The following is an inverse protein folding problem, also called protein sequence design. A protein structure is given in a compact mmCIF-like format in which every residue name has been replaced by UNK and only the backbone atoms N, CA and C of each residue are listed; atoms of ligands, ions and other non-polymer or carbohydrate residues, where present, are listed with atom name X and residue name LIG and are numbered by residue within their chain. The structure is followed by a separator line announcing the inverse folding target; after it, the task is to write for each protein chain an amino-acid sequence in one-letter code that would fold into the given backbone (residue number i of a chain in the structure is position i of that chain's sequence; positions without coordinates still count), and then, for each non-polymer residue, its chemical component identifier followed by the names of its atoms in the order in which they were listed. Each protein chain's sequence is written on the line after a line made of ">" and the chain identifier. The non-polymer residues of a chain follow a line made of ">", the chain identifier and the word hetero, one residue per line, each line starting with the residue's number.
data_IF_606830778667
#
_entry.id   IF_606830778667
#
_cell.length_a   1.000
_cell.length_b   1.000
_cell.length_c   1.000
_cell.angle_alpha   90.00
_cell.angle_beta   90.00
_cell.angle_gamma   90.00
#
_symmetry.space_group_name_H-M   'P 1'
#
loop_
_entity.id
_entity.type
_entity.pdbx_description
1 polymer ?
#
# COMPACT_ATOMS: atom_id res chain seq x y z
N UNK A 1 -74.25 62.87 24.75
CA UNK A 1 -73.81 62.10 26.37
C UNK A 1 -73.98 60.22 26.05
N UNK A 2 -74.93 59.39 25.13
CA UNK A 2 -74.52 58.57 24.64
C UNK A 2 -73.81 58.50 23.46
N UNK A 3 -73.28 58.85 22.59
CA UNK A 3 -72.25 58.34 21.94
C UNK A 3 -70.58 58.73 22.20
N UNK A 4 -70.81 59.57 23.26
CA UNK A 4 -69.14 59.63 24.28
C UNK A 4 -68.87 58.34 25.29
N UNK A 5 -70.05 58.35 25.50
CA UNK A 5 -70.03 56.77 26.17
C UNK A 5 -69.68 55.59 25.13
N UNK A 6 -70.06 55.30 24.12
CA UNK A 6 -69.98 54.45 23.06
C UNK A 6 -68.41 54.95 22.63
N UNK A 7 -68.10 56.00 22.51
CA UNK A 7 -67.09 56.13 22.39
C UNK A 7 -65.71 55.55 23.42
N UNK A 8 -65.58 56.34 24.30
CA UNK A 8 -65.35 56.00 25.52
C UNK A 8 -64.96 53.94 25.81
N UNK A 9 -66.69 53.46 25.75
CA UNK A 9 -66.62 51.68 25.86
C UNK A 9 -65.46 51.05 24.88
N UNK A 10 -65.30 51.82 23.29
CA UNK A 10 -64.67 51.28 21.98
C UNK A 10 -62.95 51.37 22.62
N UNK A 11 -63.14 52.87 23.29
CA UNK A 11 -61.10 53.11 23.32
C UNK A 11 -61.18 52.20 24.77
N UNK A 12 -61.92 51.78 25.60
CA UNK A 12 -61.14 50.80 26.88
C UNK A 12 -61.21 49.49 26.40
N UNK A 13 -61.76 49.06 25.38
CA UNK A 13 -61.95 47.69 24.53
C UNK A 13 -60.79 47.19 24.30
N UNK A 14 -60.05 48.72 23.36
CA UNK A 14 -59.19 48.65 22.50
C UNK A 14 -57.66 48.64 23.39
N UNK A 15 -57.73 49.37 24.26
CA UNK A 15 -56.54 49.31 25.10
C UNK A 15 -56.74 48.02 25.79
N UNK A 16 -57.60 47.46 26.75
CA UNK A 16 -57.55 46.33 27.48
C UNK A 16 -57.28 45.12 25.89
N UNK A 17 -57.48 45.57 24.62
CA UNK A 17 -56.86 44.59 23.18
C UNK A 17 -55.09 44.47 23.73
N UNK A 18 -55.15 45.83 23.19
CA UNK A 18 -53.72 46.29 22.65
C UNK A 18 -52.46 45.76 24.45
N UNK A 19 -53.17 46.14 25.13
CA UNK A 19 -52.18 45.69 26.75
C UNK A 19 -52.54 43.81 26.63
N UNK A 20 -53.03 43.01 26.29
CA UNK A 20 -53.06 41.72 26.02
C UNK A 20 -52.31 41.40 25.07
N UNK A 21 -52.14 41.90 23.85
CA UNK A 21 -51.18 42.01 22.90
C UNK A 21 -49.48 42.00 22.67
N UNK A 22 -49.61 43.44 24.07
CA UNK A 22 -48.61 43.74 24.73
C UNK A 22 -47.94 43.10 25.40
N UNK A 23 -48.55 42.54 25.96
CA UNK A 23 -47.94 41.20 26.89
C UNK A 23 -47.43 39.81 26.30
N UNK A 24 -48.48 39.60 25.42
CA UNK A 24 -48.06 38.33 24.40
C UNK A 24 -46.59 38.35 23.80
N UNK A 25 -46.14 39.79 22.72
CA UNK A 25 -45.59 39.99 22.22
C UNK A 25 -44.29 40.11 23.70
N UNK A 26 -44.39 40.55 24.53
CA UNK A 26 -43.17 40.41 25.68
C UNK A 26 -42.65 39.22 25.86
N UNK A 27 -43.60 38.35 26.06
CA UNK A 27 -43.60 36.99 26.58
C UNK A 27 -42.68 36.24 25.26
N UNK A 28 -43.21 36.64 24.06
CA UNK A 28 -42.30 36.10 22.79
C UNK A 28 -41.21 36.43 22.61
N UNK A 29 -40.81 37.58 23.04
CA UNK A 29 -38.92 38.52 23.01
C UNK A 29 -39.17 38.02 23.81
N UNK A 30 -39.12 37.54 25.66
CA UNK A 30 -38.15 36.70 26.25
C UNK A 30 -37.80 35.19 25.62
N UNK A 31 -38.57 34.82 24.95
CA UNK A 31 -38.47 33.03 24.93
C UNK A 31 -37.18 33.00 23.51
N UNK A 32 -37.44 34.17 22.76
CA UNK A 32 -36.50 34.25 21.46
C UNK A 32 -35.38 34.76 22.00
N UNK A 33 -35.23 35.56 23.17
CA UNK A 33 -33.42 35.96 23.76
C UNK A 33 -33.12 34.02 24.82
N UNK A 34 -33.86 33.65 24.61
CA UNK A 34 -33.47 32.56 25.96
C UNK A 34 -32.93 31.35 25.04
N UNK A 35 -33.77 31.75 23.67
CA UNK A 35 -33.17 30.94 22.24
C UNK A 35 -32.24 31.18 21.80
N UNK A 36 -31.86 32.78 21.25
CA UNK A 36 -30.84 33.23 21.13
C UNK A 36 -29.40 33.28 21.79
N UNK A 37 -29.67 32.91 23.43
CA UNK A 37 -28.56 32.58 23.98
C UNK A 37 -28.41 31.18 24.16
N UNK A 38 -29.00 30.17 24.34
CA UNK A 38 -28.76 28.98 24.15
C UNK A 38 -27.96 28.48 22.32
N UNK A 39 -28.50 29.39 21.47
CA UNK A 39 -27.90 29.28 20.50
C UNK A 39 -26.56 29.48 20.23
N UNK A 40 -26.14 30.47 20.84
CA UNK A 40 -24.84 31.12 21.57
C UNK A 40 -23.94 30.61 21.92
N UNK A 41 -24.20 30.00 23.35
CA UNK A 41 -23.61 28.84 23.46
C UNK A 41 -23.51 27.28 22.72
N UNK A 42 -24.32 26.88 22.18
CA UNK A 42 -24.02 25.91 21.49
C UNK A 42 -22.94 26.30 19.78
N UNK A 43 -22.96 27.33 19.31
CA UNK A 43 -22.00 28.14 18.60
C UNK A 43 -20.60 28.31 19.24
N UNK A 44 -20.42 28.51 20.63
CA UNK A 44 -19.08 28.79 20.89
C UNK A 44 -18.72 27.31 21.86
N UNK A 45 -19.52 26.40 21.72
CA UNK A 45 -19.17 24.91 22.00
C UNK A 45 -18.76 24.46 20.90
N UNK A 46 -19.43 24.16 19.60
CA UNK A 46 -19.06 23.34 18.48
C UNK A 46 -17.61 24.16 18.02
N UNK A 47 -17.66 25.73 18.38
CA UNK A 47 -16.45 25.98 17.41
C UNK A 47 -15.08 26.03 18.41
N UNK A 48 -15.12 25.75 19.66
CA UNK A 48 -13.84 24.91 20.51
C UNK A 48 -13.99 23.01 20.64
N UNK A 49 -15.04 22.89 19.79
CA UNK A 49 -14.79 20.87 19.39
C UNK A 49 -13.91 21.34 18.24
N UNK A 50 -14.44 21.88 17.46
CA UNK A 50 -13.89 22.13 15.69
C UNK A 50 -12.26 22.33 16.27
N UNK A 51 -11.70 23.11 16.96
CA UNK A 51 -10.69 23.74 17.53
C UNK A 51 -9.66 22.42 17.68
N UNK A 52 -10.39 21.84 18.20
CA UNK A 52 -9.59 20.24 18.74
C UNK A 52 -9.61 18.97 18.22
N UNK A 53 -10.71 19.06 17.40
CA UNK A 53 -10.60 18.42 16.17
C UNK A 53 -9.50 18.38 15.11
N UNK A 54 -9.65 19.41 14.74
CA UNK A 54 -8.35 20.28 14.06
C UNK A 54 -6.79 20.14 14.57
N UNK A 55 -6.48 19.98 15.58
CA UNK A 55 -5.43 19.68 16.49
C UNK A 55 -5.07 18.27 16.73
N UNK A 56 -6.19 17.68 16.68
CA UNK A 56 -5.45 16.50 16.95
C UNK A 56 -5.56 15.36 15.27
N UNK A 57 -6.30 16.41 14.36
CA UNK A 57 -5.93 15.60 12.89
C UNK A 57 -4.58 16.37 12.25
N UNK A 58 -4.45 17.35 13.18
CA UNK A 58 -2.58 17.78 12.39
C UNK A 58 -1.54 17.17 13.37
N UNK A 59 -1.70 16.49 14.63
CA UNK A 59 -1.42 15.79 14.83
C UNK A 59 -0.89 14.13 14.21
N UNK A 60 -2.70 13.67 13.82
CA UNK A 60 -2.60 12.28 13.43
C UNK A 60 -1.86 12.19 11.98
N UNK A 61 -1.92 13.58 10.91
CA UNK A 61 -1.52 13.52 9.72
C UNK A 61 0.12 13.52 10.23
N UNK A 62 0.96 14.14 10.90
CA UNK A 62 2.08 14.20 11.10
C UNK A 62 2.87 12.96 11.28
N UNK A 63 2.21 11.80 12.31
CA UNK A 63 2.24 10.02 12.73
C UNK A 63 1.89 9.87 11.55
N UNK A 64 1.15 10.14 10.37
CA UNK A 64 0.67 8.60 9.72
C UNK A 64 1.74 9.26 8.48
N UNK A 65 2.54 10.28 8.16
CA UNK A 65 3.47 10.64 7.21
C UNK A 65 4.72 9.85 7.53
N UNK A 66 5.31 9.93 9.07
CA UNK A 66 6.38 9.37 9.33
C UNK A 66 6.44 7.77 9.46
N UNK A 67 4.91 7.43 9.65
CA UNK A 67 4.72 5.99 9.73
C UNK A 67 5.09 5.34 7.82
N UNK A 68 4.56 6.71 7.20
CA UNK A 68 4.58 6.38 5.85
C UNK A 68 5.56 6.00 4.93
N UNK A 69 6.47 7.19 5.18
CA UNK A 69 7.74 7.07 5.03
C UNK A 69 8.96 6.03 5.83
N UNK A 70 8.80 5.88 7.09
CA UNK A 70 9.43 4.62 8.06
C UNK A 70 9.04 3.02 6.91
N UNK A 71 7.74 3.47 6.67
CA UNK A 71 6.99 2.21 5.92
C UNK A 71 8.18 1.67 4.31
N UNK A 72 8.08 2.71 3.53
CA UNK A 72 8.48 3.15 2.50
C UNK A 72 10.52 2.32 2.47
N UNK A 73 10.99 3.00 3.92
CA UNK A 73 12.18 2.92 3.61
C UNK A 73 12.50 1.43 4.29
N UNK A 74 11.89 0.60 4.70
CA UNK A 74 11.21 -0.52 5.50
C UNK A 74 11.22 -1.59 3.72
N UNK A 75 10.07 -1.05 2.96
CA UNK A 75 9.99 -1.72 2.08
C UNK A 75 11.17 -1.93 0.85
N UNK A 76 12.18 -0.83 0.80
CA UNK A 76 13.15 -0.71 0.14
C UNK A 76 14.64 -1.81 0.42
N UNK A 77 14.94 -1.20 1.54
CA UNK A 77 15.37 -2.63 2.86
C UNK A 77 15.17 -3.77 2.45
N UNK A 78 13.69 -4.00 2.31
CA UNK A 78 13.33 -5.90 1.89
C UNK A 78 13.21 -5.96 0.51
N UNK A 79 13.23 -5.33 -0.76
CA UNK A 79 13.64 -4.98 -1.91
C UNK A 79 15.42 -5.34 -2.28
N UNK A 80 16.20 -4.00 -1.46
CA UNK A 80 17.56 -4.87 -1.67
C UNK A 80 18.01 -5.75 -1.28
N UNK A 81 17.64 -6.31 -0.12
CA UNK A 81 17.26 -7.81 0.61
C UNK A 81 17.19 -8.89 -0.49
N UNK A 82 16.19 -8.90 -0.71
CA UNK A 82 15.91 -10.05 -2.21
C UNK A 82 16.52 -9.61 -2.97
N UNK A 83 16.62 -8.61 -3.43
CA UNK A 83 17.69 -8.48 -4.96
C UNK A 83 18.90 -9.43 -4.67
N UNK A 84 19.98 -8.68 -3.25
CA UNK A 84 20.56 -9.63 -2.91
C UNK A 84 21.43 -11.19 -2.84
N UNK A 85 19.52 -11.57 -2.10
CA UNK A 85 19.62 -13.09 -2.47
C UNK A 85 19.30 -13.69 -3.64
N UNK A 86 19.03 -12.80 -4.63
CA UNK A 86 18.61 -13.63 -6.10
C UNK A 86 19.83 -12.84 -6.91
N UNK A 87 20.65 -11.89 -6.83
CA UNK A 87 22.04 -11.57 -7.46
C UNK A 87 23.16 -12.86 -6.87
N UNK A 88 22.82 -13.88 -5.46
CA UNK A 88 23.52 -14.86 -5.00
C UNK A 88 22.94 -16.04 -5.70
N UNK A 89 22.27 -16.16 -6.23
CA UNK A 89 20.89 -17.25 -6.60
C UNK A 89 20.73 -18.07 -5.38
N UNK A 90 20.65 -17.24 -4.51
CA UNK A 90 20.10 -18.24 -3.20
C UNK A 90 18.07 -18.18 -3.81
N UNK A 91 17.69 -19.35 -3.28
CA UNK A 91 15.70 -19.47 -3.34
C UNK A 91 15.73 -20.02 -1.95
N UNK A 92 14.28 -19.29 -1.91
CA UNK A 92 13.50 -19.49 -0.85
C UNK A 92 12.89 -20.95 -0.61
N UNK A 93 13.33 -22.10 0.32
CA UNK A 93 13.05 -23.05 0.10
C UNK A 93 11.82 -23.25 1.43
N UNK A 94 10.59 -23.61 1.62
CA UNK A 94 9.69 -23.64 3.65
C UNK A 94 10.48 -24.56 4.20
N UNK A 95 10.91 -24.37 4.94
CA UNK A 95 11.37 -26.02 6.16
C UNK A 95 10.20 -26.66 6.66
N UNK A 96 8.90 -26.84 5.88
CA UNK A 96 8.35 -27.84 6.01
C UNK A 96 8.72 -29.03 5.26
N UNK A 97 9.33 -29.02 4.76
CA UNK A 97 10.52 -30.04 4.06
C UNK A 97 11.75 -30.62 4.43
N UNK A 98 12.23 -29.59 5.62
CA UNK A 98 13.48 -29.54 6.00
C UNK A 98 14.06 -29.75 7.35
N UNK A 99 12.91 -29.61 8.38
CA UNK A 99 12.82 -30.71 10.10
C UNK A 99 12.03 -31.01 9.97
N UNK A 100 11.52 -32.25 10.18
CA UNK A 100 10.55 -33.12 11.04
C UNK A 100 10.28 -32.31 12.40
N UNK A 101 9.39 -31.96 12.53
CA UNK A 101 8.86 -31.35 13.48
C UNK A 101 8.92 -32.14 14.99
N UNK A 102 10.42 -31.87 15.80
CA UNK A 102 10.94 -31.96 17.13
C UNK A 102 10.06 -32.01 18.05
N UNK A 103 9.42 -33.00 18.42
CA UNK A 103 8.87 -33.00 19.48
C UNK A 103 9.73 -33.00 20.33
N UNK A 104 10.02 -31.84 21.22
CA UNK A 104 11.17 -31.78 22.29
C UNK A 104 9.89 -32.48 23.07
N UNK A 105 10.04 -33.69 23.93
CA UNK A 105 9.25 -33.85 25.44
C UNK A 105 10.14 -32.87 26.56
N UNK A 106 8.44 -31.78 26.60
CA UNK A 106 9.06 -31.19 27.41
C UNK A 106 8.45 -31.46 29.37
N UNK A 107 10.17 -32.25 29.59
CA UNK A 107 10.00 -33.22 30.94
C UNK A 107 9.68 -31.93 32.00
N UNK A 108 8.44 -32.25 32.79
CA UNK A 108 8.10 -31.69 33.91
C UNK A 108 8.81 -31.24 35.03
N UNK A 109 9.16 -29.62 35.07
CA UNK A 109 9.21 -29.10 36.53
C UNK A 109 8.49 -28.34 37.00
N UNK A 110 7.88 -28.53 38.37
CA UNK A 110 7.23 -27.70 39.46
C UNK A 110 6.32 -26.43 39.00
N UNK A 111 4.99 -26.84 38.81
CA UNK A 111 3.98 -26.40 39.89
C UNK A 111 4.47 -25.50 40.98
N UNK A 112 4.56 -24.10 41.26
CA UNK A 112 4.14 -24.17 42.75
C UNK A 112 3.20 -22.82 42.16
N UNK A 113 1.99 -22.77 42.83
CA UNK A 113 0.82 -22.08 43.30
C UNK A 113 2.06 -20.72 43.68
N UNK A 114 1.31 -19.71 43.23
CA UNK A 114 0.60 -18.58 44.12
C UNK A 114 -0.61 -17.71 43.63
N UNK A 115 -1.58 -17.21 44.41
CA UNK A 115 -2.80 -16.86 44.35
C UNK A 115 -3.19 -15.70 44.58
N UNK A 116 -3.89 -14.66 43.78
CA UNK A 116 -4.62 -13.40 44.09
C UNK A 116 -5.65 -13.29 43.37
N UNK A 117 -6.90 -13.55 43.01
CA UNK A 117 -7.92 -13.12 43.73
C UNK A 117 -8.17 -11.85 43.07
N UNK A 118 -9.83 -11.39 42.23
CA UNK A 118 -10.68 -10.42 42.26
C UNK A 118 -10.14 -9.47 41.37
N UNK A 119 -10.97 -8.93 40.31
CA UNK A 119 -11.40 -7.88 40.17
C UNK A 119 -12.24 -7.48 38.90
N UNK A 120 -13.41 -8.42 38.67
CA UNK A 120 -14.46 -8.05 37.43
C UNK A 120 -15.07 -7.01 37.62
N UNK A 121 -15.89 -6.43 36.59
CA UNK A 121 -16.42 -6.83 34.93
C UNK A 121 -16.63 -5.56 34.58
N UNK A 122 -16.50 -5.73 32.73
CA UNK A 122 -16.90 -4.64 31.91
C UNK A 122 -16.75 -4.84 30.76
N UNK A 123 -17.17 -5.89 30.02
CA UNK A 123 -17.39 -6.36 28.59
C UNK A 123 -16.60 -5.41 26.96
N UNK A 124 -15.89 -6.47 26.34
CA UNK A 124 -16.12 -6.74 25.28
C UNK A 124 -14.99 -7.08 24.45
N UNK A 125 -15.14 -8.40 24.92
CA UNK A 125 -14.25 -9.78 24.48
C UNK A 125 -14.63 -9.84 22.78
N UNK A 126 -14.13 -9.33 21.63
CA UNK A 126 -14.24 -10.12 20.44
C UNK A 126 -13.19 -10.66 20.10
N UNK A 127 -12.83 -11.94 20.97
CA UNK A 127 -11.96 -12.67 20.00
C UNK A 127 -11.61 -13.00 18.56
N UNK A 128 -10.46 -12.31 18.55
CA UNK A 128 -10.21 -12.51 16.96
C UNK A 128 -9.03 -13.69 17.06
N UNK A 129 -9.62 -14.98 16.69
CA UNK A 129 -9.10 -15.92 16.62
C UNK A 129 -8.25 -15.55 15.08
N UNK A 130 -7.11 -15.01 15.22
CA UNK A 130 -6.37 -15.25 14.15
C UNK A 130 -5.64 -16.58 14.55
N UNK A 131 -5.75 -17.55 13.62
CA UNK A 131 -4.28 -18.83 13.49
C UNK A 131 -3.20 -18.01 12.96
N UNK A 132 -2.74 -17.71 14.01
CA UNK A 132 -1.50 -16.85 13.28
C UNK A 132 -0.50 -18.42 12.56
N UNK A 133 -0.39 -18.00 11.11
CA UNK A 133 -0.05 -19.58 10.20
C UNK A 133 1.67 -19.42 11.33
N UNK A 134 1.63 -20.40 11.85
CA UNK A 134 3.27 -21.10 12.10
C UNK A 134 4.52 -20.77 11.19
N UNK A 135 4.86 -19.45 11.33
CA UNK A 135 6.37 -19.61 10.47
C UNK A 135 6.74 -20.37 10.44
N UNK A 136 6.90 -21.54 9.42
CA UNK A 136 7.41 -22.37 8.98
C UNK A 136 8.77 -21.91 8.32
N UNK A 137 9.87 -21.71 8.79
CA UNK A 137 10.89 -20.86 8.55
C UNK A 137 11.55 -21.60 7.23
N UNK A 138 11.33 -20.45 6.64
CA UNK A 138 11.90 -20.72 5.20
C UNK A 138 13.81 -20.74 5.20
N UNK A 139 14.21 -21.29 4.48
CA UNK A 139 15.91 -21.84 4.52
C UNK A 139 16.72 -20.92 3.39
N UNK A 140 17.52 -20.68 2.70
CA UNK A 140 18.13 -20.00 1.28
C UNK A 140 19.07 -21.21 1.15
N UNK A 141 18.52 -21.93 -0.20
CA UNK A 141 19.47 -23.03 -0.74
C UNK A 141 19.83 -22.06 -1.89
N UNK A 142 20.80 -22.65 -2.49
CA UNK A 142 21.45 -22.04 -3.85
C UNK A 142 20.41 -22.59 -5.06
N UNK A 143 19.88 -22.15 -6.20
CA UNK A 143 19.33 -22.75 -6.83
C UNK A 143 19.69 -23.72 -7.72
N UNK A 144 21.07 -23.92 -7.82
CA UNK A 144 21.32 -25.64 -8.15
C UNK A 144 20.63 -26.77 -7.63
N UNK A 145 20.96 -26.28 -6.16
CA UNK A 145 20.47 -27.39 -4.87
C UNK A 145 19.28 -27.57 -5.28
N UNK A 146 17.79 -26.41 -5.47
CA UNK A 146 16.55 -26.04 -5.48
C UNK A 146 16.45 -26.88 -6.60
N UNK A 147 16.29 -26.91 -8.05
CA UNK A 147 16.82 -27.53 -9.10
C UNK A 147 17.17 -28.93 -8.80
N UNK A 148 17.93 -29.14 -8.37
CA UNK A 148 18.42 -30.67 -8.03
C UNK A 148 17.30 -31.47 -7.75
N UNK A 149 16.78 -31.19 -5.93
CA UNK A 149 15.56 -31.98 -5.47
C UNK A 149 14.39 -31.39 -6.61
N UNK A 150 13.86 -30.66 -7.38
CA UNK A 150 13.02 -30.78 -8.24
C UNK A 150 13.21 -31.34 -8.88
N UNK A 151 14.33 -32.33 -9.07
CA UNK A 151 14.66 -32.54 -10.40
C UNK A 151 14.28 -34.53 -9.93
N UNK A 152 14.12 -34.71 -8.27
CA UNK A 152 13.99 -35.93 -7.49
C UNK A 152 12.70 -36.23 -6.88
N UNK A 153 12.14 -37.47 -7.52
CA UNK A 153 10.72 -37.68 -6.84
C UNK A 153 10.93 -38.01 -5.85
N UNK A 154 10.13 -37.66 -4.60
CA UNK A 154 9.43 -37.90 -3.39
C UNK A 154 8.91 -36.93 -2.85
N UNK A 155 8.25 -36.94 -1.66
CA UNK A 155 6.96 -35.72 -1.30
C UNK A 155 8.11 -35.39 0.08
N UNK A 156 8.93 -36.02 0.63
CA UNK A 156 10.04 -35.31 1.71
C UNK A 156 11.33 -34.64 1.20
N UNK A 157 12.09 -34.46 1.82
CA UNK A 157 13.64 -33.59 1.81
C UNK A 157 14.10 -35.13 1.81
N UNK A 158 13.63 -35.96 2.99
CA UNK A 158 14.09 -37.22 3.40
C UNK A 158 14.16 -38.15 2.16
N UNK A 159 12.88 -38.25 1.81
CA UNK A 159 12.96 -39.26 0.71
C UNK A 159 14.05 -39.41 -0.42
N UNK A 160 14.18 -37.84 -0.96
CA UNK A 160 14.68 -37.19 -1.93
C UNK A 160 16.04 -37.64 -1.82
N UNK A 161 16.65 -37.39 -0.29
CA UNK A 161 17.93 -37.67 0.45
C UNK A 161 18.40 -39.43 -0.02
N UNK A 162 17.35 -40.35 0.54
CA UNK A 162 17.89 -41.65 0.30
C UNK A 162 17.78 -41.86 -1.25
N UNK A 163 16.68 -41.43 -1.91
CA UNK A 163 17.28 -41.59 -3.00
C UNK A 163 18.18 -41.38 -4.12
N UNK A 164 19.25 -40.32 -3.72
CA UNK A 164 20.24 -39.95 -4.11
C UNK A 164 21.37 -40.81 -3.62
N UNK A 165 21.18 -40.89 -2.31
CA UNK A 165 22.38 -42.14 -1.39
C UNK A 165 21.88 -43.50 -2.21
N UNK A 166 20.91 -43.97 -2.75
CA UNK A 166 21.28 -45.12 -3.29
C UNK A 166 21.94 -45.48 -4.61
N UNK A 167 21.47 -44.34 -5.19
CA UNK A 167 21.63 -44.07 -6.71
C UNK A 167 23.49 -44.16 -6.61
N UNK A 168 24.02 -43.38 -5.31
CA UNK A 168 25.08 -43.28 -5.81
C UNK A 168 25.74 -44.22 -5.21
N UNK A 169 25.54 -45.04 -4.30
CA UNK A 169 26.10 -46.42 -4.14
C UNK A 169 25.63 -47.51 -5.47
N UNK A 170 24.54 -47.45 -6.51
CA UNK A 170 24.71 -47.96 -7.19
C UNK A 170 25.63 -47.53 -8.45
N UNK A 171 25.79 -46.24 -8.80
CA UNK A 171 26.78 -46.11 -9.71
C UNK A 171 28.13 -46.29 -9.10
N UNK A 172 28.63 -45.97 -8.01
CA UNK A 172 29.71 -46.71 -7.31
C UNK A 172 30.39 -47.97 -7.77
N UNK A 173 29.15 -48.86 -7.48
CA UNK A 173 29.16 -50.56 -7.56
C UNK A 173 29.41 -50.51 -8.89
N UNK A 174 28.67 -50.01 -10.18
CA UNK A 174 29.06 -49.79 -11.53
C UNK A 174 30.30 -49.55 -12.05
N UNK A 175 31.03 -48.26 -10.98
CA UNK A 175 32.85 -47.99 -11.67
C UNK A 175 33.63 -48.95 -11.13
N UNK A 176 33.07 -49.51 -10.10
CA UNK A 176 33.99 -51.11 -9.70
C UNK A 176 33.48 -51.95 -10.60
N UNK A 177 32.14 -52.57 -11.14
CA UNK A 177 32.19 -53.53 -12.37
C UNK A 177 33.12 -53.27 -13.45
N UNK A 178 32.78 -51.79 -13.86
CA UNK A 178 33.50 -51.44 -15.05
C UNK A 178 35.12 -51.37 -15.12
N UNK A 179 35.61 -51.10 -13.90
CA UNK A 179 36.80 -51.16 -13.44
C UNK A 179 37.95 -52.73 -13.73
N UNK A 180 37.16 -53.61 -13.42
CA UNK A 180 37.27 -54.65 -13.53
C UNK A 180 37.30 -55.72 -15.26
N UNK A 181 35.89 -54.82 -15.90
CA UNK A 181 35.76 -55.69 -17.08
C UNK A 181 37.01 -54.44 -17.74
N UNK A 182 37.43 -53.31 -17.69
CA UNK A 182 38.37 -53.04 -18.10
C UNK A 182 40.04 -53.65 -17.93
N UNK A 183 40.35 -53.96 -16.83
CA UNK A 183 41.31 -54.55 -16.81
C UNK A 183 41.43 -55.74 -17.27
N UNK A 184 40.36 -56.41 -17.15
CA UNK A 184 40.02 -57.72 -18.17
C UNK A 184 39.81 -57.79 -19.34
N UNK A 185 39.52 -56.45 -20.19
CA UNK A 185 39.93 -56.23 -21.64
C UNK A 185 41.33 -55.62 -21.81
N UNK A 186 41.99 -54.83 -21.10
CA UNK A 186 43.71 -55.12 -21.06
C UNK A 186 44.63 -56.38 -21.23
N UNK A 187 44.21 -57.17 -20.25
CA UNK A 187 44.95 -58.25 -20.27
C UNK A 187 44.36 -59.12 -21.57
N UNK A 188 43.34 -59.59 -21.89
CA UNK A 188 42.94 -59.88 -23.61
C UNK A 188 43.42 -59.26 -24.77
N UNK A 189 43.46 -57.77 -24.54
CA UNK A 189 44.12 -57.02 -25.82
C UNK A 189 45.90 -57.04 -25.40
N UNK A 190 46.23 -57.58 -24.54
CA UNK A 190 47.68 -57.76 -24.05
C UNK A 190 47.85 -59.18 -24.90
N UNK A 191 47.26 -60.19 -24.44
CA UNK A 191 46.87 -61.69 -25.26
C UNK A 191 47.09 -61.01 -26.60
N UNK A 192 46.11 -60.37 -26.93
CA UNK A 192 45.64 -60.23 -28.42
C UNK A 192 46.96 -59.17 -29.07
N UNK A 193 47.35 -58.74 -28.73
CA UNK A 193 48.76 -58.21 -29.06
C UNK A 193 49.75 -58.82 -29.54
N UNK A 194 49.97 -59.77 -28.45
CA UNK A 194 51.02 -60.91 -28.41
C UNK A 194 50.66 -61.83 -29.58
N UNK A 195 49.44 -62.00 -30.08
CA UNK A 195 49.24 -62.81 -31.51
C UNK A 195 48.61 -61.89 -32.75
N UNK A 196 48.40 -60.75 -32.36
CA UNK A 196 48.55 -60.01 -33.52
C UNK A 196 49.75 -59.22 -33.92
N UNK A 197 50.70 -59.38 -33.26
CA UNK A 197 52.35 -59.57 -34.02
C UNK A 197 52.64 -60.31 -34.84
N UNK A 198 51.95 -61.39 -34.85
CA UNK A 198 51.91 -62.65 -35.91
C UNK A 198 51.63 -62.25 -36.77
N UNK A 199 50.16 -61.85 -37.05
CA UNK A 199 49.44 -60.90 -38.32
C UNK A 199 48.96 -59.62 -38.69
N UNK A 200 49.75 -58.93 -38.21
CA UNK A 200 49.92 -57.26 -38.36
C UNK A 200 50.32 -57.84 -40.13
N UNK A 201 49.99 -57.59 -41.24
CA UNK A 201 49.36 -57.00 -42.53
C UNK A 201 47.60 -56.92 -42.62
N UNK A 202 47.18 -56.19 -42.44
CA UNK A 202 45.95 -55.77 -43.05
C UNK A 202 45.02 -55.04 -42.37
N UNK A 203 44.66 -53.57 -43.33
CA UNK A 203 43.90 -52.42 -43.33
C UNK A 203 42.64 -52.60 -42.81
N UNK A 204 41.70 -51.44 -42.69
CA UNK A 204 40.09 -51.32 -42.54
C UNK A 204 40.02 -49.58 -42.57
N UNK A 205 39.74 -49.73 -43.98
CA UNK A 205 39.21 -47.99 -44.04
C UNK A 205 37.87 -47.95 -43.91
N UNK A 206 37.15 -47.90 -42.88
CA UNK A 206 35.80 -47.86 -42.62
C UNK A 206 35.27 -46.45 -41.80
N UNK A 207 36.27 -45.56 -41.50
CA UNK A 207 35.84 -44.58 -40.63
C UNK A 207 35.13 -43.12 -40.86
N UNK A 208 35.24 -43.08 -42.40
CA UNK A 208 35.45 -41.63 -43.44
C UNK A 208 34.06 -41.23 -43.19
N UNK A 209 32.50 -42.35 -43.65
CA UNK A 209 31.24 -42.19 -43.44
C UNK A 209 30.38 -41.88 -42.79
N UNK A 210 30.74 -42.21 -41.25
CA UNK A 210 30.33 -41.65 -40.25
C UNK A 210 30.47 -40.12 -39.72
N UNK A 211 31.55 -39.54 -39.93
CA UNK A 211 32.16 -38.35 -39.64
C UNK A 211 31.52 -37.35 -40.82
N UNK A 212 31.05 -37.72 -42.20
CA UNK A 212 30.59 -36.79 -43.02
C UNK A 212 28.79 -36.87 -42.90
N UNK A 213 28.19 -37.61 -41.99
CA UNK A 213 26.71 -37.54 -41.53
C UNK A 213 26.69 -36.92 -40.40
N UNK A 214 27.35 -36.73 -39.41
CA UNK A 214 27.44 -36.22 -38.15
C UNK A 214 27.48 -34.60 -39.07
N UNK A 215 28.40 -34.51 -39.97
CA UNK A 215 28.78 -33.01 -40.43
C UNK A 215 27.66 -32.75 -40.91
N UNK A 216 26.90 -33.42 -41.63
CA UNK A 216 25.39 -32.89 -42.32
C UNK A 216 24.18 -32.17 -41.36
N UNK A 217 24.70 -33.07 -40.03
CA UNK A 217 23.52 -32.80 -39.39
C UNK A 217 23.99 -31.27 -38.48
N UNK A 218 25.31 -31.54 -38.03
CA UNK A 218 25.20 -30.24 -37.45
C UNK A 218 25.23 -28.99 -38.40
N UNK A 219 25.17 -29.04 -39.35
CA UNK A 219 25.26 -28.07 -40.78
C UNK A 219 23.76 -27.93 -40.68
N UNK A 220 22.44 -29.09 -40.43
CA UNK A 220 21.17 -28.78 -40.32
C UNK A 220 21.16 -27.80 -38.75
N UNK A 221 21.35 -28.28 -37.61
CA UNK A 221 21.84 -27.64 -36.47
C UNK A 221 21.76 -26.08 -36.89
N UNK A 222 23.11 -26.17 -37.35
CA UNK A 222 23.63 -24.63 -37.11
C UNK A 222 22.64 -23.95 -38.38
N UNK A 223 22.08 -24.06 -39.05
CA UNK A 223 21.19 -23.68 -40.19
C UNK A 223 19.70 -23.20 -39.16
N UNK A 224 19.22 -24.12 -38.24
CA UNK A 224 17.97 -23.85 -37.43
C UNK A 224 18.60 -22.59 -36.40
N UNK A 225 19.54 -22.70 -35.84
CA UNK A 225 20.02 -21.73 -34.52
C UNK A 225 20.42 -20.40 -35.46
N UNK A 226 20.98 -20.62 -36.54
CA UNK A 226 20.80 -19.10 -37.20
C UNK A 226 19.83 -18.75 -37.45
N UNK A 227 19.12 -19.50 -38.01
CA UNK A 227 17.11 -18.94 -38.24
C UNK A 227 16.98 -18.17 -36.85
N UNK A 228 16.70 -19.10 -35.84
CA UNK A 228 15.84 -18.87 -34.90
C UNK A 228 17.01 -17.73 -34.05
N UNK A 229 18.22 -17.20 -34.72
CA UNK A 229 19.07 -16.15 -33.81
C UNK A 229 18.25 -14.86 -34.29
N UNK A 230 18.70 -14.88 -35.74
CA UNK A 230 17.75 -13.86 -36.68
C UNK A 230 16.05 -13.53 -36.56
N UNK A 231 15.72 -14.10 -35.77
CA UNK A 231 14.27 -14.63 -35.30
C UNK A 231 14.03 -13.57 -34.50
N UNK A 232 15.11 -13.88 -33.43
CA UNK A 232 15.03 -13.18 -31.94
C UNK A 232 15.99 -11.51 -32.34
N UNK A 233 16.85 -11.12 -33.32
CA UNK A 233 17.16 -10.22 -33.17
C UNK A 233 15.68 -9.35 -33.90
N UNK A 234 15.16 -9.54 -34.56
CA UNK A 234 14.14 -8.89 -34.76
C UNK A 234 13.28 -8.94 -34.07
N UNK A 235 12.80 -9.32 -33.40
CA UNK A 235 12.01 -9.41 -32.15
C UNK A 235 12.76 -8.01 -31.20
N UNK A 236 13.90 -8.61 -30.79
CA UNK A 236 15.12 -7.26 -29.90
C UNK A 236 14.17 -5.88 -30.51
N UNK A 237 14.47 -5.81 -32.08
CA UNK A 237 14.11 -4.14 -32.50
C UNK A 237 12.96 -3.71 -32.35
N UNK A 238 11.94 -5.44 -32.49
CA UNK A 238 10.56 -4.72 -32.34
C UNK A 238 9.92 -4.17 -31.09
N UNK A 239 10.65 -4.43 -30.39
CA UNK A 239 11.06 -4.29 -28.44
C UNK A 239 11.13 -2.98 -28.49
N UNK A 240 12.41 -3.20 -28.88
CA UNK A 240 12.99 -1.48 -28.61
C UNK A 240 12.45 -0.38 -28.79
N UNK A 241 11.98 -0.55 -30.27
CA UNK A 241 11.05 0.74 -31.09
C UNK A 241 9.73 0.99 -30.28
N UNK A 242 9.58 0.26 -29.46
CA UNK A 242 7.96 0.13 -28.64
C UNK A 242 8.58 0.43 -27.34
N UNK A 243 9.92 0.40 -26.16
CA UNK A 243 10.65 0.78 -25.27
C UNK A 243 10.78 2.59 -25.56
N UNK A 244 11.35 3.13 -26.58
CA UNK A 244 11.57 4.06 -26.94
C UNK A 244 10.26 4.70 -27.23
N UNK A 245 9.23 4.40 -27.23
CA UNK A 245 8.24 5.29 -27.84
C UNK A 245 7.16 5.08 -26.15
N UNK A 246 7.60 4.36 -25.79
CA UNK A 246 6.58 4.84 -24.16
C UNK A 246 7.42 5.31 -23.10
N UNK A 247 9.06 5.34 -23.32
CA UNK A 247 9.78 6.67 -22.76
C UNK A 247 9.33 7.95 -22.73
N UNK A 248 9.48 8.21 -24.31
CA UNK A 248 8.68 9.41 -24.91
C UNK A 248 7.47 9.89 -24.08
N UNK A 249 6.69 9.36 -24.09
CA UNK A 249 5.49 9.38 -23.63
C UNK A 249 5.64 9.38 -21.87
N UNK A 250 6.57 8.73 -21.24
CA UNK A 250 6.32 9.36 -20.06
C UNK A 250 7.33 10.38 -19.83
N UNK A 251 8.20 10.72 -20.33
CA UNK A 251 8.51 12.05 -20.49
C UNK A 251 7.60 12.97 -20.82
N UNK A 252 6.82 12.91 -21.79
CA UNK A 252 5.80 14.08 -22.04
C UNK A 252 4.79 14.26 -20.67
N UNK A 253 4.45 12.68 -20.06
CA UNK A 253 3.50 13.44 -18.99
C UNK A 253 4.03 13.91 -17.93
N UNK A 254 5.39 13.44 -17.60
CA UNK A 254 6.30 13.85 -16.42
C UNK A 254 6.16 15.35 -16.90
N UNK A 255 6.62 15.90 -17.98
CA UNK A 255 6.07 17.21 -18.12
C UNK A 255 5.03 18.29 -17.92
N UNK A 256 3.60 17.09 -18.54
CA UNK A 256 2.47 17.60 -18.09
C UNK A 256 2.44 17.63 -17.01
N UNK A 257 2.79 16.77 -15.98
CA UNK A 257 2.52 16.76 -14.70
C UNK A 257 3.13 17.88 -13.71
N UNK A 258 4.47 18.50 -14.00
CA UNK A 258 5.04 19.38 -13.40
C UNK A 258 4.29 20.57 -13.60
N UNK A 259 3.96 21.04 -15.11
CA UNK A 259 3.40 21.91 -15.40
C UNK A 259 1.59 22.05 -14.63
N UNK A 260 1.13 21.23 -14.67
CA UNK A 260 -0.12 20.95 -13.69
C UNK A 260 0.33 20.98 -12.03
N UNK A 261 1.09 20.64 -11.62
CA UNK A 261 1.44 20.95 -9.84
C UNK A 261 1.94 22.25 -9.74
N UNK A 262 2.47 23.28 -11.09
CA UNK A 262 2.68 24.67 -10.83
C UNK A 262 1.39 25.40 -10.53
N UNK A 263 0.53 24.92 -12.10
CA UNK A 263 -0.46 25.68 -11.97
C UNK A 263 -1.55 25.31 -11.02
N UNK A 264 -1.57 24.60 -9.98
CA UNK A 264 -2.42 24.09 -9.12
C UNK A 264 -1.80 24.86 -7.99
N UNK A 265 -0.55 25.44 -7.69
CA UNK A 265 0.10 26.20 -6.54
C UNK A 265 -0.04 27.77 -6.72
N UNK A 266 0.06 28.18 -8.00
CA UNK A 266 -0.01 29.55 -8.51
C UNK A 266 -1.86 29.47 -8.26
N UNK A 267 -2.81 28.76 -8.28
CA UNK A 267 -4.50 29.02 -7.99
C UNK A 267 -4.71 28.71 -6.58
N UNK A 268 -3.88 28.11 -5.43
CA UNK A 268 -3.66 28.30 -4.22
C UNK A 268 -3.23 29.59 -3.90
N UNK A 269 -2.52 29.95 -4.40
CA UNK A 269 -2.09 31.06 -3.71
C UNK A 269 -2.95 32.36 -4.22
N UNK A 270 -3.47 32.47 -5.63
CA UNK A 270 -4.59 33.14 -5.91
C UNK A 270 -5.62 33.10 -4.84
N UNK A 271 -6.60 32.04 -4.62
CA UNK A 271 -7.66 31.69 -3.58
C UNK A 271 -6.86 32.25 -1.93
N UNK A 272 -5.97 31.91 -1.57
CA UNK A 272 -5.86 32.82 -0.24
C UNK A 272 -5.56 34.50 -0.77
N UNK A 273 -5.17 34.57 -1.56
CA UNK A 273 -5.19 36.27 -1.93
C UNK A 273 -6.72 37.08 -1.81
N UNK A 274 -7.59 36.27 -2.52
CA UNK A 274 -8.93 36.77 -2.83
C UNK A 274 -9.89 36.41 -1.83
N UNK A 275 -9.74 35.42 -0.47
CA UNK A 275 -9.86 35.24 0.40
C UNK A 275 -9.73 36.06 1.64
N UNK A 276 -8.46 36.67 1.51
CA UNK A 276 -8.03 37.71 2.09
C UNK A 276 -8.71 38.82 1.55
N UNK A 277 -8.87 39.72 0.80
CA UNK A 277 -8.90 40.66 0.03
C UNK A 277 -10.74 40.53 0.30
N UNK A 278 -11.46 39.52 0.25
CA UNK A 278 -13.10 39.39 0.24
C UNK A 278 -13.45 39.34 2.00
N UNK A 279 -12.45 39.11 2.74
CA UNK A 279 -12.76 39.44 4.01
C UNK A 279 -12.59 40.65 4.41
N UNK A 280 -11.65 41.32 4.14
CA UNK A 280 -11.80 42.66 4.41
C UNK A 280 -12.53 44.00 3.35
N UNK A 281 -13.45 43.51 2.49
CA UNK A 281 -14.15 44.01 1.93
C UNK A 281 -15.65 43.44 2.83
N UNK A 282 -15.72 42.79 3.27
CA UNK A 282 -16.93 41.96 4.03
C UNK A 282 -16.41 42.83 5.38
N UNK A 283 -15.45 43.20 6.05
CA UNK A 283 -15.79 44.08 7.11
C UNK A 283 -15.58 45.59 6.81
N UNK A 284 -15.34 46.01 6.16
CA UNK A 284 -15.71 47.62 5.09
C UNK A 284 -16.94 47.78 5.37
N UNK A 285 -17.56 47.00 4.43
CA UNK A 285 -18.98 46.79 4.70
C UNK A 285 -19.76 46.75 5.95
N UNK A 286 -19.56 46.12 6.69
CA UNK A 286 -19.98 45.84 8.17
C UNK A 286 -19.56 47.46 8.81
N UNK A 287 -17.90 48.00 8.81
CA UNK A 287 -18.02 49.42 9.07
C UNK A 287 -19.08 50.47 8.05
N UNK A 288 -19.75 50.28 6.86
CA UNK A 288 -20.42 51.40 6.53
C UNK A 288 -21.53 50.77 6.80
N UNK A 289 -22.10 50.14 6.88
CA UNK A 289 -23.71 49.46 7.40
C UNK A 289 -23.14 49.80 8.84
N UNK A 290 -22.45 49.67 9.86
CA UNK A 290 -23.15 50.53 11.10
C UNK A 290 -22.24 52.44 10.71
N UNK A 291 -22.13 52.65 10.07
CA UNK A 291 -21.83 53.98 10.10
C UNK A 291 -23.35 54.45 9.38
N UNK A 292 -23.95 54.22 8.41
CA UNK A 292 -25.24 54.56 7.70
C UNK A 292 -26.24 54.15 8.48
N UNK A 293 -26.12 53.20 9.17
CA UNK A 293 -27.24 53.37 10.31
C UNK A 293 -27.53 54.41 11.37
N UNK A 294 -26.05 55.07 12.19
CA UNK A 294 -25.76 56.09 12.68
C UNK A 294 -26.39 57.42 12.22
N UNK A 295 -25.63 57.70 10.77
CA UNK A 295 -26.25 58.56 9.83
C UNK A 295 -28.05 58.86 10.23
N UNK A 296 -28.14 57.76 9.74
CA UNK A 296 -30.15 57.16 9.36
C UNK A 296 -30.74 57.95 10.78
N UNK A 297 -30.44 57.28 11.96
CA UNK A 297 -30.96 57.91 13.37
C UNK A 297 -30.87 59.18 13.54
N UNK A 298 -29.82 59.95 13.02
CA UNK A 298 -29.89 61.41 13.15
C UNK A 298 -30.40 61.98 12.48
N UNK A 299 -30.47 61.72 11.25
CA UNK A 299 -31.24 61.81 9.96
C UNK A 299 -33.01 61.91 10.68
N UNK A 300 -33.11 61.02 11.40
CA UNK A 300 -35.08 60.66 11.63
C UNK A 300 -35.04 61.58 12.74
N UNK A 301 -33.65 61.66 13.80
CA UNK A 301 -33.69 62.69 15.06
C UNK A 301 -34.27 64.43 14.40
N UNK A 302 -33.84 64.33 13.13
CA UNK A 302 -33.61 66.08 12.82
C UNK A 302 -35.15 66.22 12.42
N UNK A 303 -35.53 64.94 11.26
CA UNK A 303 -36.70 65.00 11.12
C UNK A 303 -37.77 65.22 11.95
N UNK A 304 -37.82 64.34 13.09
CA UNK A 304 -38.94 64.30 13.67
C UNK A 304 -39.11 65.89 14.81
N UNK A 305 -37.64 66.54 14.91
CA UNK A 305 -37.24 68.23 15.47
C UNK A 305 -37.86 68.87 14.48
N UNK A 306 -38.00 68.89 12.95
CA UNK A 306 -38.36 69.88 12.18
C UNK A 306 -40.06 69.51 11.79
N UNK A 307 -40.63 68.65 12.26
CA UNK A 307 -41.76 68.42 12.30
C UNK A 307 -42.79 68.32 13.47
N UNK A 308 -41.81 69.01 14.83
CA UNK A 308 -42.71 69.36 15.96
C UNK A 308 -42.66 70.84 15.68
N UNK A 309 -41.24 71.33 15.24
CA UNK A 309 -40.99 73.23 15.13
C UNK A 309 -42.79 72.94 14.16
N UNK A 310 -42.86 72.80 12.85
CA UNK A 310 -43.67 72.84 12.31
C UNK A 310 -45.17 72.81 12.72
N UNK A 311 -45.26 72.01 13.86
CA UNK A 311 -46.66 71.59 14.32
C UNK A 311 -46.67 72.37 15.62
N UNK A 312 -46.11 73.39 16.14
CA UNK A 312 -45.88 73.82 17.45
C UNK A 312 -46.22 75.64 16.81
#
# INVERSE_FOLDING_TARGET
>A
MIELEEKLKKALITNSQLDNEKNTYSYQVELLKDDLEELQENYYRLQRELKEKSRVYDLLSRDYKELKDRHKYLEECIKQRDSLIEERGLVFVEGSNLLAPLSTPRDSLSDTSEKRVNGETGESSFSSSRDEPRKLGATLISREVAELFDSIEGASLEEKLRTIAQEKIELVQEIEQLKRDLEDEKQKSLQLQGICQMYSNHSVNGSESELVEAQRENNKLLYEYKFKLKKAEQEIITLQNTVSRVEMQVERYKKQLEQAEKSEDELKTDKRKILREFREAQARIEELETSNAHLQKRIDKLKNNRIAVINS
#
